data_IF_252314756324
#
_entry.id   IF_252314756324
#
_cell.length_a   1.000
_cell.length_b   1.000
_cell.length_c   1.000
_cell.angle_alpha   90.00
_cell.angle_beta   90.00
_cell.angle_gamma   90.00
#
_symmetry.space_group_name_H-M   'P 1'
#
loop_
_entity.id
_entity.type
_entity.pdbx_description
1 polymer ?
#
# COMPACT_ATOMS: atom_id res chain seq x y z
N UNK A 1 18.22 0.25 23.23
CA UNK A 1 17.15 0.29 24.06
C UNK A 1 16.29 -0.80 22.97
N UNK A 2 15.43 -0.39 22.36
CA UNK A 2 13.86 -0.45 22.13
C UNK A 2 14.52 -1.57 21.02
N UNK A 3 15.69 -1.99 20.32
CA UNK A 3 16.14 -2.83 18.98
C UNK A 3 16.56 -3.86 20.21
N UNK A 4 17.52 -3.32 21.26
CA UNK A 4 18.26 -4.94 22.10
C UNK A 4 16.85 -5.26 22.84
N UNK A 5 15.71 -4.99 23.39
CA UNK A 5 14.99 -5.41 24.02
C UNK A 5 13.60 -6.48 22.73
N UNK A 6 14.05 -5.88 22.03
CA UNK A 6 13.71 -7.24 20.40
C UNK A 6 14.60 -7.98 20.19
N UNK A 7 15.72 -7.53 20.27
CA UNK A 7 16.61 -8.90 20.22
C UNK A 7 17.05 -9.55 21.24
N UNK A 8 16.81 -9.54 22.90
CA UNK A 8 16.56 -10.24 23.70
C UNK A 8 15.72 -11.44 23.60
N UNK A 9 15.14 -11.34 22.92
CA UNK A 9 13.77 -12.37 22.43
C UNK A 9 12.50 -11.84 22.67
N UNK A 10 12.08 -10.55 22.80
CA UNK A 10 10.82 -10.11 22.85
C UNK A 10 10.06 -9.89 21.51
N UNK A 11 8.80 -10.48 21.72
CA UNK A 11 8.24 -11.05 20.46
C UNK A 11 7.60 -9.51 20.25
N UNK A 12 7.00 -9.15 21.53
CA UNK A 12 6.40 -7.32 20.57
C UNK A 12 7.05 -6.44 21.83
N UNK A 13 6.99 -5.09 20.85
CA UNK A 13 8.04 -3.80 21.76
C UNK A 13 7.02 -2.70 21.76
N UNK A 14 6.61 -2.41 21.84
CA UNK A 14 5.45 -0.84 22.00
C UNK A 14 6.62 0.40 22.65
N UNK A 15 6.74 1.02 21.91
CA UNK A 15 7.53 2.32 22.34
C UNK A 15 6.32 3.60 21.99
N UNK A 16 6.08 4.16 23.42
CA UNK A 16 5.46 5.17 23.43
C UNK A 16 5.50 7.00 23.94
N UNK A 17 4.90 7.34 23.13
CA UNK A 17 5.13 9.10 23.42
C UNK A 17 3.52 9.86 23.72
N UNK A 18 3.99 11.14 24.25
CA UNK A 18 2.60 12.31 23.63
C UNK A 18 1.94 12.31 22.42
N UNK A 19 2.83 12.14 21.57
CA UNK A 19 2.67 12.21 20.25
C UNK A 19 2.63 11.44 19.06
N UNK A 20 3.85 10.05 19.35
CA UNK A 20 3.58 8.78 18.77
C UNK A 20 3.32 7.49 19.40
N UNK A 21 3.42 6.63 19.18
CA UNK A 21 3.23 5.20 19.47
C UNK A 21 3.53 4.49 18.17
N UNK A 22 4.42 3.55 18.60
CA UNK A 22 5.32 2.45 17.33
C UNK A 22 5.14 1.10 17.86
N UNK A 23 4.21 -0.07 17.37
CA UNK A 23 4.35 -1.68 17.87
C UNK A 23 5.20 -2.03 16.75
N UNK A 24 6.25 -3.17 17.41
CA UNK A 24 6.70 -3.55 16.39
C UNK A 24 6.37 -4.98 17.23
N UNK A 25 6.12 -5.89 16.49
CA UNK A 25 6.16 -7.35 16.18
C UNK A 25 6.80 -8.33 15.39
N UNK A 26 7.47 -9.27 15.78
CA UNK A 26 7.86 -10.52 15.56
C UNK A 26 7.16 -11.80 15.30
N UNK A 27 7.11 -11.83 13.57
CA UNK A 27 6.31 -13.56 13.60
C UNK A 27 7.41 -14.33 13.76
N UNK A 28 6.79 -15.46 14.45
CA UNK A 28 7.86 -16.39 14.53
C UNK A 28 7.87 -17.32 13.31
N UNK A 29 8.93 -17.90 12.92
CA UNK A 29 8.77 -19.12 11.37
C UNK A 29 7.88 -19.42 11.52
N UNK A 30 6.97 -19.96 10.14
CA UNK A 30 6.08 -20.47 9.77
C UNK A 30 4.34 -20.18 9.19
N UNK A 31 4.77 -18.29 9.85
CA UNK A 31 4.06 -17.86 9.16
C UNK A 31 4.05 -17.54 7.25
N UNK A 32 2.42 -17.78 6.95
CA UNK A 32 2.51 -17.37 5.63
C UNK A 32 2.46 -15.83 5.52
N UNK A 33 2.99 -15.04 4.09
CA UNK A 33 2.60 -13.59 4.48
C UNK A 33 1.54 -13.10 4.61
N UNK A 34 1.55 -12.11 6.12
CA UNK A 34 0.07 -11.12 6.24
C UNK A 34 -0.90 -10.59 5.27
N UNK A 35 -1.97 -10.97 5.58
CA UNK A 35 -3.05 -11.13 4.29
C UNK A 35 -3.41 -9.38 5.27
N UNK A 36 -3.70 -8.70 4.11
CA UNK A 36 -4.17 -7.20 4.26
C UNK A 36 -5.19 -6.97 5.35
N UNK A 37 -6.14 -8.50 5.49
CA UNK A 37 -7.65 -8.27 5.82
C UNK A 37 -7.34 -8.40 7.47
N UNK A 38 -6.42 -9.21 7.92
CA UNK A 38 -5.93 -9.60 9.22
C UNK A 38 -4.75 -8.19 9.82
N UNK A 39 -4.43 -7.03 9.26
CA UNK A 39 -3.38 -6.13 9.52
C UNK A 39 -4.52 -4.90 9.57
N UNK A 40 -5.78 -4.70 9.15
CA UNK A 40 -6.67 -3.05 8.56
C UNK A 40 -7.00 -3.30 10.38
N UNK A 41 -7.85 -4.21 11.08
CA UNK A 41 -8.55 -4.12 12.05
C UNK A 41 -7.61 -4.14 13.70
N UNK A 42 -6.32 -3.56 12.92
CA UNK A 42 -5.09 -3.41 14.11
C UNK A 42 -5.01 -1.99 13.76
N UNK A 43 -5.79 -1.19 12.87
CA UNK A 43 -5.70 0.07 12.74
C UNK A 43 -7.09 0.95 13.15
N UNK A 44 -7.02 1.57 14.49
CA UNK A 44 -8.17 2.59 14.62
C UNK A 44 -9.04 3.21 13.23
N UNK A 45 -9.58 2.68 12.73
CA UNK A 45 -10.52 3.07 11.08
C UNK A 45 -11.82 3.68 11.70
N UNK A 46 -11.60 3.95 12.92
CA UNK A 46 -13.06 5.15 13.00
C UNK A 46 -12.33 6.53 13.33
N UNK A 47 -10.85 6.77 12.96
CA UNK A 47 -10.38 8.04 13.14
C UNK A 47 -9.08 7.99 11.34
N UNK A 48 -9.76 7.48 10.49
CA UNK A 48 -9.00 7.02 9.22
C UNK A 48 -9.50 7.54 8.01
N UNK A 49 -9.00 8.75 7.50
CA UNK A 49 -10.06 8.74 6.45
C UNK A 49 -9.88 7.91 5.18
N UNK A 50 -8.56 7.36 5.15
CA UNK A 50 -7.94 6.86 3.73
C UNK A 50 -7.04 5.75 4.13
N UNK A 51 -6.68 4.79 3.88
CA UNK A 51 -5.50 3.64 3.49
C UNK A 51 -4.89 3.66 2.58
N UNK A 52 -3.88 4.02 2.34
CA UNK A 52 -2.92 3.68 1.83
C UNK A 52 -2.16 2.39 1.78
N UNK A 53 -2.23 1.66 0.68
CA UNK A 53 -1.62 0.26 1.01
C UNK A 53 0.06 0.50 -0.53
N UNK A 54 1.22 0.42 0.13
CA UNK A 54 2.16 -0.31 -0.54
C UNK A 54 2.77 -1.86 -0.65
N UNK A 55 2.92 -2.54 -1.69
CA UNK A 55 3.16 -3.52 -1.68
C UNK A 55 1.89 -4.56 -1.86
N UNK A 56 1.65 -5.53 -1.32
CA UNK A 56 0.52 -6.81 -1.58
C UNK A 56 0.09 -6.90 -2.75
N UNK A 57 0.53 -7.39 -4.09
CA UNK A 57 0.22 -7.28 -5.00
C UNK A 57 -0.61 -8.93 -6.00
N UNK A 58 -0.92 -9.62 -4.46
CA UNK A 58 -1.56 -10.77 -4.84
C UNK A 58 -3.11 -10.30 -3.70
N UNK A 59 -2.99 -9.05 -3.27
CA UNK A 59 -4.45 -8.94 -2.54
C UNK A 59 -5.65 -8.28 -3.40
N UNK A 60 -6.70 -8.20 -3.11
CA UNK A 60 -7.69 -8.07 -4.11
C UNK A 60 -8.61 -7.06 -3.79
N UNK A 61 -7.61 -5.97 -3.81
CA UNK A 61 -8.04 -4.28 -3.90
C UNK A 61 -7.81 -3.48 -4.75
N UNK A 62 -8.24 -2.49 -5.39
CA UNK A 62 -8.23 -1.49 -6.18
C UNK A 62 -6.43 -0.70 -5.93
N UNK A 63 -6.03 -1.08 -6.99
CA UNK A 63 -4.79 -0.37 -7.19
C UNK A 63 -3.72 0.05 -8.21
N UNK A 64 -3.23 1.24 -8.16
CA UNK A 64 -2.64 1.96 -9.93
C UNK A 64 -0.82 1.16 -9.06
N UNK A 65 -0.67 0.85 -10.40
CA UNK A 65 0.27 0.27 -10.83
C UNK A 65 1.42 1.19 -11.30
N UNK A 66 2.24 1.14 -10.64
CA UNK A 66 3.63 2.35 -10.99
C UNK A 66 4.73 1.43 -11.74
N UNK A 67 4.66 1.85 -13.31
CA UNK A 67 5.43 1.00 -14.17
C UNK A 67 6.47 2.04 -14.54
N UNK A 68 7.31 1.87 -14.40
CA UNK A 68 8.71 2.17 -15.33
C UNK A 68 9.35 1.38 -16.59
N UNK A 69 9.04 1.79 -17.82
CA UNK A 69 9.59 0.78 -18.87
C UNK A 69 11.07 0.90 -18.64
N UNK A 70 11.90 1.90 -18.48
CA UNK A 70 13.29 1.43 -17.88
C UNK A 70 13.66 0.59 -17.03
N UNK A 71 12.87 0.01 -16.55
CA UNK A 71 13.54 -1.23 -15.79
C UNK A 71 13.25 -2.66 -15.82
N UNK A 72 12.38 -2.47 -17.35
CA UNK A 72 12.58 -4.01 -18.28
C UNK A 72 11.35 -5.26 -17.38
N UNK A 73 10.94 -4.26 -16.44
CA UNK A 73 9.61 -4.90 -15.96
C UNK A 73 8.50 -5.52 -16.75
N UNK A 74 7.32 -6.45 -16.95
CA UNK A 74 6.22 -6.70 -17.45
C UNK A 74 5.35 -5.86 -17.04
N UNK A 75 4.05 -5.23 -17.34
CA UNK A 75 3.28 -4.92 -16.90
C UNK A 75 1.83 -6.08 -16.26
N UNK A 76 1.50 -5.66 -14.78
CA UNK A 76 0.53 -6.59 -14.44
C UNK A 76 -0.96 -6.41 -14.81
N UNK A 77 -1.11 -5.32 -15.18
CA UNK A 77 -2.06 -5.29 -16.27
C UNK A 77 -1.79 -6.03 -17.88
N UNK A 78 -2.37 -6.49 -18.80
CA UNK A 78 -4.24 -6.71 -18.30
C UNK A 78 -4.39 -7.98 -17.38
N UNK A 79 -3.47 -8.77 -16.89
CA UNK A 79 -3.66 -10.28 -15.94
C UNK A 79 -4.26 -9.76 -14.60
N UNK A 80 -3.83 -8.50 -14.14
CA UNK A 80 -4.84 -8.10 -13.01
C UNK A 80 -5.56 -7.10 -12.73
N UNK A 81 -6.99 -7.31 -12.89
CA UNK A 81 -8.18 -6.96 -13.34
C UNK A 81 -8.51 -5.99 -11.93
N UNK A 82 -7.49 -6.02 -10.71
CA UNK A 82 -8.10 -4.89 -9.91
C UNK A 82 -7.17 -3.78 -9.86
N UNK A 83 -6.18 -3.51 -11.19
CA UNK A 83 -5.62 -2.43 -11.52
C UNK A 83 -6.45 -1.54 -12.29
N UNK A 84 -6.81 0.02 -11.38
CA UNK A 84 -7.33 0.91 -11.71
C UNK A 84 -6.90 2.00 -13.05
N UNK A 85 -5.82 1.99 -12.81
CA UNK A 85 -5.27 2.94 -13.60
C UNK A 85 -3.04 2.40 -13.48
N UNK A 86 -3.13 3.32 -14.53
CA UNK A 86 -1.27 2.51 -14.63
C UNK A 86 -0.68 4.12 -14.39
N UNK A 87 0.09 4.44 -13.24
CA UNK A 87 1.55 5.29 -13.46
C UNK A 87 2.28 5.28 -13.83
N UNK A 88 2.75 5.82 -15.22
CA UNK A 88 4.28 5.63 -15.53
C UNK A 88 4.89 7.02 -16.32
N UNK A 89 5.92 6.86 -16.33
CA UNK A 89 7.10 8.12 -16.73
C UNK A 89 7.32 8.00 -18.15
N UNK A 90 6.45 6.74 -19.15
CA UNK A 90 6.46 6.83 -20.63
C UNK A 90 5.26 6.85 -21.06
N UNK A 91 4.45 6.79 -21.95
CA UNK A 91 3.29 6.80 -22.87
C UNK A 91 3.21 5.06 -23.20
N UNK A 92 1.91 4.29 -22.76
CA UNK A 92 2.28 3.33 -22.68
C UNK A 92 0.76 2.83 -23.46
N UNK A 93 0.27 1.70 -24.27
CA UNK A 93 -0.31 1.36 -25.17
C UNK A 93 -1.27 0.61 -23.94
N UNK A 94 -2.63 1.07 -23.48
CA UNK A 94 -3.34 0.58 -22.60
C UNK A 94 -4.61 1.31 -22.75
N UNK A 95 -5.82 0.33 -22.47
CA UNK A 95 -6.85 0.81 -22.39
C UNK A 95 -7.48 1.31 -21.03
N UNK A 96 -6.98 1.28 -20.04
CA UNK A 96 -7.21 2.05 -18.92
C UNK A 96 -6.54 3.32 -18.26
N UNK A 97 -6.85 4.31 -17.49
CA UNK A 97 -6.20 5.57 -17.07
C UNK A 97 -4.75 5.60 -17.40
N UNK A 98 -4.13 6.19 -17.83
CA UNK A 98 -2.39 6.43 -17.70
C UNK A 98 -2.81 7.55 -16.87
N UNK A 99 -1.73 7.66 -15.54
CA UNK A 99 -1.23 8.90 -15.06
C UNK A 99 0.04 9.18 -15.01
N UNK A 100 0.76 10.82 -15.21
CA UNK A 100 2.36 10.85 -15.04
C UNK A 100 2.76 10.43 -14.10
N UNK A 101 3.62 9.29 -13.60
CA UNK A 101 4.15 8.80 -12.48
C UNK A 101 4.76 9.90 -11.61
N UNK A 102 5.78 11.14 -12.73
CA UNK A 102 6.09 12.41 -12.32
C UNK A 102 5.48 13.48 -11.41
N UNK A 103 3.48 13.58 -11.79
CA UNK A 103 2.63 14.32 -11.46
C UNK A 103 2.14 13.78 -10.22
N UNK A 104 2.20 14.32 -9.09
CA UNK A 104 1.93 13.78 -7.52
C UNK A 104 0.49 14.46 -7.36
N UNK A 105 0.20 15.65 -7.99
CA UNK A 105 -1.23 16.48 -8.00
C UNK A 105 -1.84 15.60 -8.56
N UNK A 106 -1.64 14.71 -9.98
CA UNK A 106 -2.55 14.37 -10.85
C UNK A 106 -2.90 13.22 -10.17
N UNK A 107 -2.20 12.55 -9.44
CA UNK A 107 -2.32 10.99 -8.70
C UNK A 107 -3.36 11.40 -7.52
N UNK A 108 -2.78 11.88 -6.88
CA UNK A 108 -3.58 12.86 -6.01
C UNK A 108 -5.11 13.06 -5.85
N UNK A 109 -5.29 13.98 -7.17
CA UNK A 109 -6.67 14.42 -7.59
C UNK A 109 -7.44 13.38 -8.01
N UNK A 110 -6.61 12.06 -8.69
CA UNK A 110 -7.04 10.67 -9.31
C UNK A 110 -7.87 10.11 -8.16
N UNK A 111 -7.12 9.71 -7.10
CA UNK A 111 -7.31 9.19 -5.73
C UNK A 111 -8.38 9.76 -5.36
N UNK A 112 -8.27 10.80 -4.72
CA UNK A 112 -9.60 12.05 -4.79
C UNK A 112 -10.91 11.85 -5.00
N UNK A 113 -10.42 11.99 -6.35
CA UNK A 113 -12.03 11.31 -7.40
C UNK A 113 -12.56 9.83 -7.32
N UNK A 114 -11.72 9.39 -7.31
CA UNK A 114 -12.38 7.75 -7.09
C UNK A 114 -12.65 7.13 -5.63
N UNK A 115 -12.48 8.47 -4.52
CA UNK A 115 -12.91 7.46 -3.25
C UNK A 115 -14.24 8.67 -3.42
N UNK A 116 -14.21 9.61 -3.54
CA UNK A 116 -15.76 10.97 -3.67
C UNK A 116 -16.81 9.55 -4.28
N UNK A 117 -16.16 8.89 -5.72
CA UNK A 117 -17.21 8.34 -6.61
C UNK A 117 -17.77 7.07 -5.57
N UNK A 118 -17.16 6.26 -4.70
CA UNK A 118 -17.43 5.58 -3.78
C UNK A 118 -18.16 5.89 -2.68
N UNK A 119 -17.72 6.47 -2.21
CA UNK A 119 -18.76 7.50 -0.80
C UNK A 119 -19.91 8.28 -1.19
N UNK A 120 -20.51 8.48 -2.14
CA UNK A 120 -21.26 8.93 -2.47
C UNK A 120 -22.77 7.49 -2.89
#
# INVERSE_FOLDING_TARGET
DSYEIRQAGANQVLVSSNRLMALMEVQLDDIQEPLLADLIPRLNCTNIDIILVEGFKHETMPKIELHRPSLGKPLLYPNDNTIIAIASDDALTTDIEQLNLNNIDEIADYIQQFIIKRTA
#
